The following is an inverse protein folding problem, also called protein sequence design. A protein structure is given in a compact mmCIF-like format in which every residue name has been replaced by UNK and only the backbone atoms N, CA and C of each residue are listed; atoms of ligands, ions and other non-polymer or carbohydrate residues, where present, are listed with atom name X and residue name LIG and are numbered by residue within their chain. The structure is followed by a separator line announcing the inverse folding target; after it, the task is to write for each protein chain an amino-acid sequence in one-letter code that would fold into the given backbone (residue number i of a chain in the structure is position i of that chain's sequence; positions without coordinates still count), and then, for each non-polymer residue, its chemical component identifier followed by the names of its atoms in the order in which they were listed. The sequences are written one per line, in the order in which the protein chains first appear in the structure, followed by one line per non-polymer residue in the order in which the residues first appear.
data_IF_303301543854
#
_entry.id   IF_303301543854
#
_cell.length_a   1.000
_cell.length_b   1.000
_cell.length_c   1.000
_cell.angle_alpha   90.00
_cell.angle_beta   90.00
_cell.angle_gamma   90.00
#
_symmetry.space_group_name_H-M   'P 1'
#
loop_
_entity.id
_entity.type
_entity.pdbx_description
1 polymer ?
#
# COMPACT_ATOMS: atom_id res chain seq x y z
N UNK A 1 -5.50 5.59 -28.40
CA UNK A 1 -5.38 5.57 -27.17
C UNK A 1 -4.59 4.32 -27.34
N UNK A 2 -3.55 4.86 -27.00
CA UNK A 2 -2.29 3.32 -26.88
C UNK A 2 -2.62 2.72 -25.39
N UNK A 3 -2.80 1.36 -26.12
CA UNK A 3 -2.58 0.36 -24.78
C UNK A 3 -1.04 0.49 -24.27
N UNK A 4 -1.30 1.30 -22.94
CA UNK A 4 0.13 0.93 -22.13
C UNK A 4 0.16 -0.62 -21.84
N UNK A 5 0.69 -1.39 -21.94
CA UNK A 5 1.21 -2.29 -21.71
C UNK A 5 1.63 -2.76 -20.67
N UNK A 6 0.70 -3.27 -19.54
CA UNK A 6 0.59 -3.87 -18.38
C UNK A 6 1.99 -4.63 -17.51
N UNK A 7 3.19 -4.60 -18.06
CA UNK A 7 4.49 -5.35 -17.83
C UNK A 7 4.60 -4.88 -16.28
N UNK A 8 4.19 -3.84 -15.75
CA UNK A 8 4.66 -3.69 -14.65
C UNK A 8 3.32 -3.36 -13.39
N UNK A 9 2.24 -4.12 -13.64
CA UNK A 9 1.20 -3.91 -12.61
C UNK A 9 1.24 -5.00 -11.34
N UNK A 10 0.68 -4.92 -10.31
CA UNK A 10 1.25 -5.44 -9.30
C UNK A 10 -0.06 -6.15 -9.36
N UNK A 11 -0.27 -7.85 -9.59
CA UNK A 11 -1.02 -8.43 -8.91
C UNK A 11 -2.05 -9.09 -7.89
N UNK A 12 -3.51 -8.55 -7.75
CA UNK A 12 -3.86 -8.68 -6.17
C UNK A 12 -5.26 -9.32 -6.49
N UNK A 13 -4.87 -10.54 -7.33
CA UNK A 13 -6.48 -11.43 -7.67
C UNK A 13 -6.94 -12.21 -6.51
N UNK A 14 -7.95 -12.10 -6.02
CA UNK A 14 -8.36 -12.66 -4.87
C UNK A 14 -7.72 -12.66 -3.71
N UNK A 15 -7.32 -11.16 -3.39
CA UNK A 15 -6.80 -10.60 -2.11
C UNK A 15 -7.82 -9.45 -1.66
N UNK A 16 -8.21 -10.05 -0.05
CA UNK A 16 -9.33 -8.60 0.18
C UNK A 16 -8.16 -7.42 0.70
N UNK A 17 -9.19 -6.15 -0.78
CA UNK A 17 -8.82 -4.97 -0.74
C UNK A 17 -8.04 -4.12 0.67
N UNK A 18 -8.73 -4.27 1.56
CA UNK A 18 -8.53 -3.48 2.61
C UNK A 18 -7.37 -4.04 3.64
N UNK A 19 -6.43 -5.46 3.42
CA UNK A 19 -5.77 -5.86 3.99
C UNK A 19 -4.61 -5.63 2.55
N UNK A 20 -4.85 -5.71 1.39
CA UNK A 20 -3.86 -4.64 0.26
C UNK A 20 -3.55 -3.62 0.95
N UNK A 21 -4.92 -2.27 1.30
CA UNK A 21 -4.57 -1.07 1.35
C UNK A 21 -3.72 -1.05 2.73
N UNK A 22 -3.91 -2.06 3.76
CA UNK A 22 -3.21 -1.54 5.14
C UNK A 22 -1.57 -1.86 4.82
N UNK A 23 -1.24 -3.53 4.38
CA UNK A 23 -0.24 -3.45 3.96
C UNK A 23 0.48 -2.69 3.36
N UNK A 24 0.14 -1.73 2.43
CA UNK A 24 0.94 -0.68 1.91
C UNK A 24 0.82 0.59 2.82
N UNK A 25 -0.12 1.06 3.17
CA UNK A 25 0.40 2.05 4.48
C UNK A 25 1.13 1.54 5.56
N UNK A 26 1.18 0.54 6.18
CA UNK A 26 2.03 -0.16 7.30
C UNK A 26 3.38 0.44 6.81
N UNK A 27 3.53 -0.47 5.06
CA UNK A 27 5.03 -0.45 4.14
C UNK A 27 5.27 1.10 3.79
N UNK A 28 4.50 2.21 3.88
CA UNK A 28 4.38 3.21 3.37
C UNK A 28 5.89 4.05 4.15
N UNK A 29 7.08 4.09 3.45
CA UNK A 29 8.00 4.63 4.18
C UNK A 29 8.15 6.12 3.48
N UNK A 30 7.98 7.22 4.48
CA UNK A 30 7.85 8.16 4.36
C UNK A 30 9.60 8.61 3.95
N UNK A 31 9.84 8.74 2.49
CA UNK A 31 10.90 8.96 2.23
C UNK A 31 10.78 11.00 2.44
N UNK A 32 11.41 11.38 3.42
CA UNK A 32 11.01 12.74 4.18
C UNK A 32 12.44 13.09 3.92
N UNK A 33 12.25 14.37 3.67
CA UNK A 33 13.91 15.51 2.70
C UNK A 33 14.53 15.22 4.63
N UNK A 34 13.98 15.03 5.34
CA UNK A 34 14.75 15.35 6.28
C UNK A 34 14.33 14.40 7.54
N UNK A 35 15.65 13.58 8.53
CA UNK A 35 15.71 12.29 9.41
C UNK A 35 14.47 12.46 10.13
N UNK A 36 13.68 13.55 10.89
CA UNK A 36 12.64 14.45 11.92
C UNK A 36 11.62 13.56 11.35
N UNK A 37 11.32 13.95 9.66
CA UNK A 37 10.13 14.06 9.09
C UNK A 37 10.22 12.14 8.99
N UNK A 38 11.44 11.76 8.89
CA UNK A 38 11.37 9.89 8.76
C UNK A 38 10.84 9.54 10.55
N UNK A 39 11.39 10.15 11.22
CA UNK A 39 11.19 9.40 12.64
C UNK A 39 9.56 9.71 12.84
N UNK A 40 9.07 11.03 13.02
CA UNK A 40 7.55 11.36 12.82
C UNK A 40 6.80 10.50 12.39
N UNK A 41 7.02 10.05 11.59
CA UNK A 41 6.52 8.94 9.93
C UNK A 41 6.04 7.80 10.86
N UNK A 42 7.77 7.36 11.53
CA UNK A 42 7.80 6.11 12.29
C UNK A 42 6.68 6.01 13.56
N UNK A 43 6.51 6.83 14.15
CA UNK A 43 5.78 7.09 15.56
C UNK A 43 4.19 7.17 15.43
N UNK A 44 4.00 7.18 14.15
CA UNK A 44 2.19 7.11 14.06
C UNK A 44 1.82 5.86 14.55
N UNK A 45 0.61 5.20 15.22
CA UNK A 45 0.54 4.12 15.88
C UNK A 45 -0.27 3.29 14.65
N UNK A 46 0.30 1.99 14.23
CA UNK A 46 -0.19 1.07 13.50
C UNK A 46 -1.90 1.78 13.10
N UNK A 47 -2.22 1.44 11.50
CA UNK A 47 -3.95 2.03 11.16
C UNK A 47 -4.59 0.18 11.74
N UNK A 48 -5.70 0.35 12.21
CA UNK A 48 -6.21 -1.02 12.18
C UNK A 48 -7.48 -0.96 11.03
N UNK A 49 -7.30 -2.69 10.90
CA UNK A 49 -7.95 -2.56 9.58
C UNK A 49 -9.65 -2.62 9.29
N UNK A 50 -10.16 -2.46 10.49
CA UNK A 50 -11.13 -1.74 10.38
C UNK A 50 -11.26 -0.68 10.15
N UNK A 51 -10.41 0.24 10.51
CA UNK A 51 -10.19 1.70 10.30
C UNK A 51 -10.10 1.80 8.52
N UNK A 52 -9.42 0.95 7.97
CA UNK A 52 -9.15 0.69 6.47
C UNK A 52 -10.26 0.52 5.96
N UNK A 53 -11.24 -0.57 6.52
CA UNK A 53 -12.52 -0.48 5.60
C UNK A 53 -13.84 0.30 6.12
N UNK A 54 -13.76 0.80 6.81
CA UNK A 54 -13.99 2.28 6.95
C UNK A 54 -14.05 3.51 6.10
N UNK A 55 -12.45 3.32 5.83
CA UNK A 55 -12.17 4.33 5.19
C UNK A 55 -12.01 4.19 3.26
N UNK A 56 -12.46 2.86 2.94
CA UNK A 56 -12.63 2.01 1.75
C UNK A 56 -14.46 2.66 1.20
N UNK A 57 -15.26 1.99 2.78
CA UNK A 57 -16.28 2.29 2.17
C UNK A 57 -16.95 3.61 2.33
N UNK A 58 -15.99 4.73 2.63
CA UNK A 58 -16.58 6.38 2.60
C UNK A 58 -16.25 6.43 1.24
N UNK A 59 -14.62 6.69 1.02
CA UNK A 59 -13.65 7.49 -0.07
C UNK A 59 -13.34 6.18 -1.04
N UNK A 60 -13.98 5.31 -1.09
CA UNK A 60 -13.33 4.02 -2.60
C UNK A 60 -12.18 3.72 -2.59
N UNK A 61 -11.50 2.72 -3.78
CA UNK A 61 -10.94 1.99 -3.66
C UNK A 61 -9.66 3.21 -4.56
N UNK A 62 -10.08 4.19 -5.00
CA UNK A 62 -8.95 4.68 -5.41
C UNK A 62 -8.40 5.30 -4.27
N UNK A 63 -7.26 5.58 -3.82
CA UNK A 63 -7.00 6.23 -2.70
C UNK A 63 -5.57 6.87 -3.18
N UNK A 64 -5.62 8.76 -2.78
CA UNK A 64 -4.27 9.33 -3.10
C UNK A 64 -3.80 9.48 -2.01
N UNK A 65 -4.46 9.33 -0.47
CA UNK A 65 -3.82 10.33 0.62
C UNK A 65 -4.01 9.00 1.78
N UNK A 66 -3.79 8.70 3.03
CA UNK A 66 -4.18 8.39 4.38
C UNK A 66 -3.03 8.58 5.22
N UNK A 67 -3.68 9.76 5.72
CA UNK A 67 -2.91 9.76 7.22
C UNK A 67 -1.88 10.97 6.98
N UNK A 68 -2.11 11.39 5.98
CA UNK A 68 -1.31 12.01 5.16
C UNK A 68 0.00 12.04 4.51
N UNK A 69 0.40 10.59 4.09
CA UNK A 69 0.97 9.96 3.53
C UNK A 69 0.45 9.80 2.37
N UNK A 70 1.23 9.76 1.30
CA UNK A 70 0.87 9.86 0.33
C UNK A 70 0.80 7.96 -0.59
N UNK A 71 -0.51 7.56 -0.92
CA UNK A 71 -0.29 6.22 -1.12
C UNK A 71 -0.68 5.91 -2.77
N UNK A 72 -1.54 6.90 -3.78
CA UNK A 72 -1.97 6.46 -4.62
C UNK A 72 -1.74 5.61 -5.32
N UNK A 73 -3.24 5.00 -5.22
CA UNK A 73 -2.91 3.51 -5.84
C UNK A 73 -4.43 3.74 -5.90
N UNK A 74 -5.01 2.35 -7.38
CA UNK A 74 -6.38 2.58 -8.00
C UNK A 74 -6.49 0.62 -8.06
N UNK A 75 -6.80 0.06 -6.33
CA UNK A 75 -7.23 -0.76 -6.18
C UNK A 75 -8.64 -1.60 -6.16
N UNK A 76 -9.52 -0.88 -7.19
CA UNK A 76 -10.77 -1.16 -7.77
C UNK A 76 -10.65 -2.42 -8.79
N UNK A 77 -9.68 -2.62 -9.12
CA UNK A 77 -9.16 -4.28 -10.12
C UNK A 77 -8.55 -4.99 -9.62
N UNK A 78 -8.43 -6.35 -10.21
CA UNK A 78 -7.29 -7.35 -9.95
C UNK A 78 -5.88 -6.85 -9.79
N UNK A 79 -5.24 -6.14 -10.36
CA UNK A 79 -3.99 -5.47 -10.94
C UNK A 79 -4.00 -4.08 -10.33
N UNK A 80 -2.62 -2.92 -10.02
CA UNK A 80 -2.59 -1.51 -9.94
C UNK A 80 -1.37 -1.50 -10.56
N UNK A 81 -1.27 -0.29 -10.43
CA UNK A 81 0.09 0.27 -11.30
C UNK A 81 0.84 0.65 -9.94
N UNK A 82 1.92 0.13 -9.52
CA UNK A 82 2.80 1.02 -8.80
C UNK A 82 3.66 1.84 -8.87
N UNK A 83 3.43 2.78 -10.01
CA UNK A 83 4.67 4.01 -10.22
C UNK A 83 4.27 4.89 -9.13
N UNK A 84 3.40 5.69 -9.08
CA UNK A 84 2.88 6.59 -7.79
C UNK A 84 3.22 6.36 -6.39
N UNK A 85 2.94 5.20 -6.02
CA UNK A 85 3.57 4.95 -4.58
C UNK A 85 4.70 4.27 -4.58
N UNK A 86 5.63 4.19 -5.56
CA UNK A 86 6.90 3.35 -5.62
C UNK A 86 8.00 4.65 -5.60
N UNK A 87 7.46 5.85 -6.42
CA UNK A 87 7.94 7.22 -6.67
C UNK A 87 7.37 8.37 -5.12
N UNK A 88 7.17 7.66 -4.59
CA UNK A 88 6.97 8.50 -3.17
C UNK A 88 7.99 7.50 -2.28
N UNK A 89 8.00 6.32 -2.12
CA UNK A 89 8.06 5.56 -1.07
C UNK A 89 9.72 4.52 -1.32
N UNK A 90 9.80 4.76 -2.72
CA UNK A 90 10.95 3.72 -2.98
C UNK A 90 10.72 2.86 -4.02
N UNK A 91 11.85 2.77 -5.07
CA UNK A 91 11.23 1.67 -6.33
C UNK A 91 11.35 0.20 -5.90
N UNK A 92 10.16 -0.28 -6.23
CA UNK A 92 9.58 -1.66 -5.49
C UNK A 92 8.93 -1.79 -4.79
N UNK A 93 8.65 -0.80 -3.53
CA UNK A 93 8.39 -1.10 -2.47
C UNK A 93 6.88 -2.16 -2.52
N UNK A 94 5.78 -0.82 -3.26
CA UNK A 94 4.44 -1.70 -3.25
C UNK A 94 5.00 -3.12 -3.94
N UNK A 95 5.87 -3.82 -4.80
CA UNK A 95 5.51 -5.31 -4.94
C UNK A 95 6.57 -5.80 -3.40
N UNK A 96 7.59 -5.19 -2.80
CA UNK A 96 7.88 -6.24 -1.53
C UNK A 96 6.12 -5.76 -1.11
N UNK A 97 5.78 -5.03 -0.56
CA UNK A 97 4.80 -4.73 0.42
C UNK A 97 3.58 -5.90 0.00
N UNK A 98 3.32 -6.43 -0.85
CA UNK A 98 1.85 -7.37 -1.75
C UNK A 98 2.50 -8.81 -1.63
N UNK A 99 4.07 -9.29 -1.81
CA UNK A 99 4.74 -10.28 -1.46
C UNK A 99 4.98 -10.31 0.26
N UNK A 100 4.82 -9.65 0.84
CA UNK A 100 4.75 -10.22 2.49
C UNK A 100 3.38 -9.99 2.45
N UNK A 101 2.18 -9.65 2.07
CA UNK A 101 0.76 -10.21 2.68
C UNK A 101 0.77 -11.93 2.01
N UNK A 102 1.10 -11.80 0.39
CA UNK A 102 1.10 -13.49 -0.25
C UNK A 102 2.03 -14.55 0.65
N UNK A 103 3.38 -14.01 0.89
CA UNK A 103 4.16 -14.78 1.98
C UNK A 103 2.80 -15.91 3.33
N UNK A 104 3.11 -17.35 3.17
CA UNK A 104 2.48 -17.93 3.72
C UNK A 104 2.84 -17.44 5.42
N UNK A 105 2.35 -17.33 5.98
CA UNK A 105 2.37 -17.18 8.25
C UNK A 105 3.07 -18.36 8.06
N UNK A 106 4.17 -18.50 8.28
CA UNK A 106 4.32 -19.75 8.92
C UNK A 106 4.03 -19.29 10.64
N UNK A 107 2.86 -20.01 10.85
CA UNK A 107 2.73 -20.09 12.26
C UNK A 107 3.85 -21.11 13.13
N UNK A 108 4.52 -19.87 13.66
CA UNK A 108 5.43 -20.00 14.98
C UNK A 108 4.63 -21.12 16.21
N UNK A 109 3.96 -21.71 15.83
CA UNK A 109 3.62 -22.88 16.91
C UNK A 109 5.02 -22.92 18.00
N UNK A 110 5.01 -22.37 18.85
CA UNK A 110 6.02 -22.57 20.32
C UNK A 110 5.45 -22.50 21.17
#
# INVERSE_FOLDING_TARGET
MTEQTNENHIDITGLDKAKVLKTLIDHANCMALSDDASLLATMQPPVEIETVRAYIEKDGLTVDYILGKPIKVDLTGDSFDPWLYDRDHGQGRAQQAIDILKAPHEDVDK
#
